data_IF_214991382929
#
_entry.id   IF_214991382929
#
_cell.length_a   1.000
_cell.length_b   1.000
_cell.length_c   1.000
_cell.angle_alpha   90.00
_cell.angle_beta   90.00
_cell.angle_gamma   90.00
#
_symmetry.space_group_name_H-M   'P 1'
#
loop_
_entity.id
_entity.type
_entity.pdbx_description
1 polymer ?
#
# COMPACT_ATOMS: atom_id res chain seq x y z
N UNK A 1 7.60 -12.49 -24.32
CA UNK A 1 7.48 -11.47 -23.30
C UNK A 1 6.76 -10.13 -23.33
N UNK A 2 6.18 -9.99 -22.15
CA UNK A 2 5.70 -8.56 -22.74
C UNK A 2 6.74 -7.83 -21.80
N UNK A 3 7.02 -6.87 -22.97
CA UNK A 3 8.36 -5.76 -22.27
C UNK A 3 7.64 -4.66 -21.41
N UNK A 4 7.60 -5.00 -20.10
CA UNK A 4 7.37 -3.99 -18.93
C UNK A 4 8.40 -2.57 -18.75
N UNK A 5 7.88 -2.01 -18.50
CA UNK A 5 8.86 -0.58 -18.38
C UNK A 5 9.03 -0.69 -16.75
N UNK A 6 10.14 -0.26 -16.36
CA UNK A 6 9.82 0.00 -14.78
C UNK A 6 9.48 0.58 -14.09
N UNK A 7 8.67 1.68 -14.90
CA UNK A 7 7.37 2.26 -14.26
C UNK A 7 6.09 1.06 -13.85
N UNK A 8 6.07 0.53 -15.19
CA UNK A 8 4.31 -0.35 -15.07
C UNK A 8 4.89 -1.38 -13.92
N UNK A 9 6.55 -1.65 -13.87
CA UNK A 9 6.17 -2.92 -12.95
C UNK A 9 6.62 -2.42 -11.47
N UNK A 10 7.00 -1.24 -11.55
CA UNK A 10 6.46 -0.46 -9.76
C UNK A 10 4.93 -0.19 -9.76
N UNK A 11 4.27 0.43 -10.39
CA UNK A 11 2.62 -0.04 -9.99
C UNK A 11 2.42 -1.50 -9.98
N UNK A 12 2.57 -2.39 -10.74
CA UNK A 12 2.33 -4.07 -10.56
C UNK A 12 2.78 -4.57 -9.62
N UNK A 13 3.93 -4.11 -8.73
CA UNK A 13 4.31 -4.34 -7.67
C UNK A 13 3.11 -4.34 -6.29
N UNK A 14 2.76 -2.89 -6.20
CA UNK A 14 1.48 -2.68 -5.92
C UNK A 14 0.53 -3.70 -5.51
N UNK A 15 0.07 -4.33 -6.87
CA UNK A 15 -1.06 -5.31 -6.38
C UNK A 15 -0.35 -6.57 -6.57
N UNK A 16 0.79 -6.88 -5.85
CA UNK A 16 1.06 -8.36 -5.75
C UNK A 16 0.63 -8.83 -4.45
N UNK A 17 -0.31 -10.01 -3.90
CA UNK A 17 -0.47 -10.36 -2.84
C UNK A 17 0.30 -10.40 -2.00
N UNK A 18 1.63 -10.97 -1.75
CA UNK A 18 2.35 -10.93 -0.72
C UNK A 18 2.49 -9.33 -0.48
N UNK A 19 2.69 -8.86 -1.16
CA UNK A 19 3.10 -6.66 -1.18
C UNK A 19 1.68 -6.36 -0.29
N UNK A 20 0.53 -6.36 -0.78
CA UNK A 20 -0.49 -5.88 0.07
C UNK A 20 -0.67 -7.06 1.81
N UNK A 21 -0.35 -8.18 1.62
CA UNK A 21 -0.35 -8.55 3.02
C UNK A 21 0.62 -7.78 3.84
N UNK A 22 2.05 -8.08 3.44
CA UNK A 22 3.50 -6.96 3.83
C UNK A 22 2.51 -5.75 4.31
N UNK A 23 2.56 -4.83 3.51
CA UNK A 23 1.81 -3.32 3.51
C UNK A 23 0.65 -3.27 4.53
N UNK A 24 -0.48 -4.07 4.40
CA UNK A 24 -1.78 -4.13 5.79
C UNK A 24 -0.83 -4.65 6.62
N UNK A 25 -0.25 -5.46 6.99
CA UNK A 25 0.44 -6.15 8.48
C UNK A 25 1.26 -4.76 8.79
N UNK A 26 1.87 -4.39 8.18
CA UNK A 26 2.85 -3.64 8.40
C UNK A 26 1.94 -1.66 8.75
N UNK A 27 0.80 -1.80 8.29
CA UNK A 27 -0.04 -0.45 8.54
C UNK A 27 -0.34 -1.12 10.03
N UNK A 28 -0.83 -2.08 10.36
CA UNK A 28 -1.45 -2.58 12.09
C UNK A 28 -0.44 -2.74 12.71
N UNK A 29 0.77 -2.73 12.76
CA UNK A 29 1.90 -3.07 13.08
C UNK A 29 1.72 -1.79 13.70
N UNK A 30 2.39 -0.92 13.05
CA UNK A 30 3.02 0.82 12.74
C UNK A 30 1.41 1.28 13.46
N UNK A 31 0.42 1.32 13.34
CA UNK A 31 -0.68 2.01 13.83
C UNK A 31 -0.53 1.38 15.19
N UNK A 32 -0.62 -0.25 15.98
CA UNK A 32 -0.72 0.07 17.08
C UNK A 32 0.93 0.88 17.98
N UNK A 33 1.86 0.38 17.15
CA UNK A 33 3.22 1.42 17.66
C UNK A 33 2.92 3.07 17.64
N UNK A 34 2.20 3.26 17.09
CA UNK A 34 1.74 4.98 17.59
C UNK A 34 0.94 5.18 18.57
N UNK A 35 0.10 4.22 18.75
CA UNK A 35 -1.19 4.25 19.51
C UNK A 35 0.52 4.42 21.30
N UNK A 36 1.10 3.24 20.72
CA UNK A 36 1.82 3.44 22.15
C UNK A 36 2.97 4.60 22.35
N UNK A 37 2.74 5.27 21.53
CA UNK A 37 3.59 6.53 21.08
C UNK A 37 5.24 6.22 20.88
N UNK A 38 5.40 5.14 20.40
CA UNK A 38 6.85 4.46 19.74
C UNK A 38 6.83 4.41 18.55
N UNK A 39 6.43 5.11 17.73
CA UNK A 39 6.44 5.75 16.39
C UNK A 39 7.54 5.44 15.43
N UNK A 40 9.10 5.76 16.22
CA UNK A 40 9.94 5.58 15.39
C UNK A 40 9.80 3.85 14.78
N UNK A 41 9.83 3.27 16.29
CA UNK A 41 9.87 1.41 15.90
C UNK A 41 8.91 0.84 14.65
N UNK A 42 7.35 1.90 15.26
CA UNK A 42 6.36 1.72 14.13
C UNK A 42 6.80 1.51 12.65
N UNK A 43 7.32 2.90 12.29
CA UNK A 43 7.81 3.39 10.80
C UNK A 43 9.34 2.47 10.46
N UNK A 44 10.42 2.21 11.46
CA UNK A 44 11.64 1.06 11.04
C UNK A 44 11.05 0.11 10.67
N UNK A 45 9.83 -1.07 11.63
CA UNK A 45 9.72 -1.95 11.37
C UNK A 45 8.75 -2.30 10.02
N UNK A 46 7.83 -1.13 9.51
CA UNK A 46 7.02 -0.96 8.46
C UNK A 46 7.86 -0.70 7.11
N UNK A 47 8.42 0.21 7.13
CA UNK A 47 9.14 0.56 5.98
C UNK A 47 10.25 -0.65 5.53
N UNK A 48 11.03 -0.85 6.61
CA UNK A 48 11.75 -2.16 6.42
C UNK A 48 11.25 -3.44 5.56
N UNK A 49 9.95 -4.02 5.95
CA UNK A 49 9.27 -4.97 5.78
C UNK A 49 8.58 -4.63 4.12
N UNK A 50 8.39 -3.26 4.02
CA UNK A 50 7.72 -3.01 2.89
C UNK A 50 8.92 -2.74 1.75
N UNK A 51 10.10 -2.32 2.02
CA UNK A 51 11.40 -2.22 0.88
C UNK A 51 11.88 -3.64 0.94
N UNK A 52 12.18 -4.83 1.74
CA UNK A 52 12.71 -5.99 1.54
C UNK A 52 11.38 -7.06 0.50
N UNK A 53 10.26 -6.68 0.65
CA UNK A 53 9.22 -7.37 -0.04
C UNK A 53 9.27 -6.71 -1.43
N UNK A 54 9.50 -5.74 -1.51
CA UNK A 54 9.90 -4.75 -2.66
C UNK A 54 10.81 -5.41 -3.46
N UNK A 55 12.09 -5.41 -2.82
CA UNK A 55 13.21 -5.91 -3.56
C UNK A 55 13.52 -7.22 -4.07
N UNK A 56 12.34 -8.16 -3.04
CA UNK A 56 12.55 -9.83 -3.14
C UNK A 56 11.61 -9.62 -4.33
N UNK A 57 10.68 -9.09 -4.73
CA UNK A 57 9.58 -9.16 -6.12
C UNK A 57 9.90 -8.51 -7.13
N UNK A 58 10.98 -7.36 -6.81
CA UNK A 58 11.57 -7.25 -7.85
C UNK A 58 12.90 -8.27 -8.78
N UNK A 59 13.33 -9.49 -7.80
CA UNK A 59 13.97 -10.19 -8.75
C UNK A 59 13.17 -11.60 -8.70
N UNK A 60 12.00 -11.92 -8.10
CA UNK A 60 11.98 -13.12 -8.32
C UNK A 60 10.13 -13.50 -8.51
N UNK A 61 9.40 -11.82 -8.59
CA UNK A 61 8.17 -11.89 -9.37
C UNK A 61 7.92 -11.96 -10.47
N UNK A 62 7.17 -13.06 -11.02
CA UNK A 62 6.64 -13.50 -12.63
C UNK A 62 5.58 -12.18 -12.92
N UNK A 63 6.21 -11.38 -13.57
CA UNK A 63 5.51 -10.15 -13.87
C UNK A 63 4.86 -10.50 -15.23
N UNK A 64 5.16 -11.27 -15.92
CA UNK A 64 3.96 -11.84 -16.71
C UNK A 64 2.46 -12.19 -16.52
N UNK A 65 2.83 -13.25 -15.51
CA UNK A 65 1.54 -13.46 -14.52
C UNK A 65 0.87 -12.31 -13.80
N UNK A 66 1.49 -11.73 -13.58
CA UNK A 66 0.93 -10.50 -12.44
C UNK A 66 0.46 -9.46 -13.30
N UNK A 67 0.79 -9.01 -14.76
CA UNK A 67 0.24 -7.93 -15.68
C UNK A 67 -0.91 -8.38 -16.02
N UNK A 68 -1.49 -9.75 -15.95
CA UNK A 68 -2.71 -10.31 -16.98
C UNK A 68 -3.59 -10.86 -15.82
N UNK A 69 -2.98 -10.39 -14.36
CA UNK A 69 -4.36 -10.63 -13.58
C UNK A 69 -4.94 -9.48 -13.30
N UNK A 70 -6.03 -9.68 -12.89
CA UNK A 70 -7.50 -8.56 -12.85
C UNK A 70 -6.95 -7.36 -12.04
N UNK A 71 -6.52 -7.81 -10.83
CA UNK A 71 -6.22 -6.69 -9.99
C UNK A 71 -4.67 -5.91 -10.71
N UNK A 72 -3.77 -6.43 -11.79
CA UNK A 72 -2.45 -5.80 -11.93
C UNK A 72 -3.18 -5.18 -13.40
N UNK A 73 -4.08 -5.88 -14.13
CA UNK A 73 -4.28 -4.89 -15.29
C UNK A 73 -5.41 -3.37 -14.60
N UNK A 74 -6.14 -3.84 -13.57
CA UNK A 74 -6.68 -2.49 -12.69
C UNK A 74 -5.75 -1.58 -12.38
N UNK A 75 -4.54 -2.34 -11.87
CA UNK A 75 -3.26 -1.08 -11.40
C UNK A 75 -2.98 -0.30 -12.45
N UNK A 76 -2.56 -1.20 -13.46
CA UNK A 76 -1.53 -0.36 -14.82
C UNK A 76 -2.56 0.77 -15.44
N UNK A 77 -4.10 0.43 -15.24
CA UNK A 77 -5.04 1.22 -15.87
C UNK A 77 -5.52 2.44 -15.43
N UNK A 78 -5.42 2.29 -13.88
CA UNK A 78 -5.87 3.19 -12.82
C UNK A 78 -4.97 3.79 -12.00
N UNK A 79 -4.45 3.09 -11.37
CA UNK A 79 -3.18 3.46 -10.05
C UNK A 79 -2.29 4.74 -11.00
N UNK A 80 -2.04 5.55 -10.27
CA UNK A 80 -1.16 6.83 -10.75
C UNK A 80 -0.64 6.74 -9.27
N UNK A 81 0.26 8.05 -9.68
CA UNK A 81 0.92 8.64 -8.15
C UNK A 81 -0.22 9.33 -7.34
N UNK A 82 -1.06 10.23 -7.61
CA UNK A 82 -1.74 10.70 -6.99
C UNK A 82 -2.71 10.21 -6.16
N UNK A 83 -2.90 8.32 -6.52
CA UNK A 83 -3.67 7.87 -5.74
C UNK A 83 -2.96 6.73 -4.76
N UNK A 84 -1.32 6.71 -5.14
CA UNK A 84 -0.94 6.68 -4.24
C UNK A 84 -0.69 8.01 -3.28
N UNK A 85 -0.08 8.60 -3.10
CA UNK A 85 -0.86 9.80 -2.53
C UNK A 85 -1.70 9.95 -1.70
N UNK A 86 -2.69 9.60 -1.62
CA UNK A 86 -3.79 9.80 -0.88
C UNK A 86 -4.15 8.76 -0.10
N UNK A 87 -3.52 7.32 -0.79
CA UNK A 87 -3.38 6.04 0.19
C UNK A 87 -2.12 6.85 1.22
N UNK A 88 -1.05 6.89 0.92
CA UNK A 88 -0.50 7.49 2.09
C UNK A 88 -0.67 8.45 2.62
N UNK A 89 -1.55 9.62 2.49
CA UNK A 89 -2.61 10.32 3.32
C UNK A 89 -3.23 9.62 4.22
N UNK A 90 -4.27 9.16 3.50
CA UNK A 90 -5.07 7.93 4.57
C UNK A 90 -4.32 7.35 5.55
N UNK A 91 -2.88 6.76 5.31
CA UNK A 91 -2.27 6.16 6.77
C UNK A 91 -1.56 6.82 7.24
N UNK A 92 -1.57 7.95 6.91
CA UNK A 92 -0.87 9.47 7.95
C UNK A 92 -1.98 9.85 9.04
N UNK A 93 -3.18 9.90 8.48
CA UNK A 93 -4.65 10.06 9.35
C UNK A 93 -4.54 8.92 10.21
N UNK A 94 -4.42 7.78 9.75
CA UNK A 94 -4.22 6.53 10.91
C UNK A 94 -3.52 6.69 11.76
N UNK A 95 -2.09 6.89 11.71
CA UNK A 95 -1.08 6.93 12.63
C UNK A 95 -1.34 8.29 13.39
N UNK A 96 -1.89 9.61 12.75
CA UNK A 96 -2.32 10.59 13.91
C UNK A 96 -3.58 10.13 14.93
N UNK A 97 -4.31 9.59 14.16
CA UNK A 97 -5.63 8.80 14.87
C UNK A 97 -5.11 7.98 15.68
N UNK A 98 -4.06 7.26 15.90
CA UNK A 98 -3.74 6.00 16.89
C UNK A 98 -2.80 7.03 17.67
N UNK A 99 -1.69 8.32 17.41
CA UNK A 99 -1.64 9.02 18.25
C UNK A 99 -1.93 9.56 19.58
N UNK A 100 -3.36 10.49 18.56
CA UNK A 100 -4.12 10.79 19.97
C UNK A 100 -5.71 9.90 20.34
N UNK A 101 -4.94 8.85 20.33
CA UNK A 101 -5.87 7.68 20.76
C UNK A 101 -7.34 7.58 20.37
N UNK A 102 -7.37 8.00 19.32
CA UNK A 102 -8.94 8.45 18.68
C UNK A 102 -9.17 7.28 17.77
N UNK A 103 -9.71 6.23 17.82
CA UNK A 103 -10.50 5.87 16.86
C UNK A 103 -11.30 5.96 15.58
N UNK A 104 -11.70 7.12 15.61
CA UNK A 104 -12.66 7.84 14.20
C UNK A 104 -11.75 8.04 13.69
N UNK A 105 -10.13 8.80 14.15
CA UNK A 105 -9.59 9.08 13.31
C UNK A 105 -8.49 7.72 12.20
N UNK A 106 -8.37 6.16 12.74
CA UNK A 106 -7.93 5.28 12.15
C UNK A 106 -8.84 4.90 11.71
N UNK A 107 -10.53 5.11 11.76
CA UNK A 107 -11.32 4.38 10.73
C UNK A 107 -11.47 6.01 9.52
N UNK A 108 -11.49 6.62 9.81
CA UNK A 108 -11.23 7.84 8.82
C UNK A 108 -10.22 7.78 7.72
N UNK A 109 -9.04 7.42 8.34
CA UNK A 109 -8.33 7.15 7.77
C UNK A 109 -8.39 5.82 6.70
N UNK A 110 -8.69 4.62 7.41
CA UNK A 110 -9.32 3.63 6.50
C UNK A 110 -10.01 3.56 5.65
N UNK A 111 -10.96 4.64 5.53
CA UNK A 111 -11.71 4.86 4.36
C UNK A 111 -11.52 5.10 3.31
N UNK A 112 -10.20 6.83 3.87
CA UNK A 112 -9.53 7.27 2.19
C UNK A 112 -8.90 6.10 2.10
N UNK A 113 -7.86 5.16 2.48
CA UNK A 113 -7.17 4.36 1.82
C UNK A 113 -8.27 3.40 1.05
N UNK A 114 -9.41 2.50 1.59
CA UNK A 114 -10.20 1.81 0.84
C UNK A 114 -10.99 2.72 -0.56
N UNK A 115 -11.31 3.88 -0.37
CA UNK A 115 -11.84 4.93 -1.50
C UNK A 115 -10.65 5.43 -1.81
N UNK A 116 -9.33 5.34 -2.41
CA UNK A 116 -8.51 5.49 -3.05
C UNK A 116 -8.35 4.37 -4.03
N UNK A 117 -8.63 2.79 -3.57
CA UNK A 117 -8.70 1.64 -3.76
C UNK A 117 -9.13 1.36 -4.67
N UNK A 118 -10.66 2.08 -4.51
CA UNK A 118 -11.95 1.84 -5.67
C UNK A 118 -12.23 3.01 -6.10
N UNK A 119 -11.81 3.77 -6.21
CA UNK A 119 -11.94 5.31 -7.10
C UNK A 119 -11.90 4.46 -8.39
N UNK A 120 -10.95 3.48 -8.74
CA UNK A 120 -10.79 3.21 -10.61
C UNK A 120 -12.19 2.35 -10.73
N UNK A 121 -12.86 1.65 -9.70
CA UNK A 121 -13.58 0.80 -9.92
C UNK A 121 -15.57 1.43 -10.78
N UNK A 122 -15.18 2.86 -9.89
CA UNK A 122 -16.28 3.94 -10.40
C UNK A 122 -16.59 4.52 -11.87
N UNK A 123 -15.09 4.50 -12.28
CA UNK A 123 -14.46 5.15 -13.46
C UNK A 123 -14.03 3.42 -14.42
N UNK A 124 -15.26 2.20 -14.36
CA UNK A 124 -15.34 1.41 -14.70
C UNK A 124 -16.72 1.25 -15.68
#
# INVERSE_FOLDING_TARGET
MINLTFKEKLLLHQSHPAKLAVDISGSIISTYFFWEHRWLTGLFITFSASIAITLYLFHYADWEKLSRSPLGLYTLRFMNRSLEGIRFGGQVLIWVGAWNKNPFGIIAGAIVILGAWLWGIRKN
#
